data_IF_059306974998
#
_entry.id   IF_059306974998
#
_cell.length_a   1.000
_cell.length_b   1.000
_cell.length_c   1.000
_cell.angle_alpha   90.00
_cell.angle_beta   90.00
_cell.angle_gamma   90.00
#
_symmetry.space_group_name_H-M   'P 1'
#
loop_
_entity.id
_entity.type
_entity.pdbx_description
1 polymer ?
#
# COMPACT_ATOMS: atom_id res chain seq x y z
N UNK A 1 22.39 -8.91 19.97
CA UNK A 1 22.61 -8.61 18.92
C UNK A 1 22.24 -7.11 18.86
N UNK A 2 22.99 -6.21 19.85
CA UNK A 2 22.93 -5.03 20.77
C UNK A 2 22.70 -3.76 19.69
N UNK A 3 23.15 -3.60 18.59
CA UNK A 3 23.19 -2.89 17.49
C UNK A 3 21.52 -2.23 16.85
N UNK A 4 20.77 -3.19 16.83
CA UNK A 4 19.71 -3.75 16.32
C UNK A 4 18.57 -3.06 17.45
N UNK A 5 19.00 -2.72 18.16
CA UNK A 5 18.01 -1.65 19.16
C UNK A 5 18.36 -0.03 19.09
N UNK A 6 19.29 0.24 18.32
CA UNK A 6 18.95 1.59 18.10
C UNK A 6 18.23 1.99 16.84
N UNK A 7 17.61 3.46 16.79
CA UNK A 7 16.38 3.19 15.93
C UNK A 7 17.11 3.22 14.42
N UNK A 8 17.75 4.71 14.29
CA UNK A 8 18.27 4.77 13.48
C UNK A 8 19.25 3.73 12.42
N UNK A 9 19.57 2.89 13.14
CA UNK A 9 20.23 1.41 11.84
C UNK A 9 19.42 0.84 11.67
N UNK A 10 18.45 0.92 12.26
CA UNK A 10 17.44 -0.22 12.08
C UNK A 10 16.30 0.65 10.66
N UNK A 11 16.15 1.65 10.45
CA UNK A 11 16.32 2.62 9.94
C UNK A 11 16.76 2.65 8.68
N UNK A 12 17.84 3.27 8.69
CA UNK A 12 18.66 3.20 7.44
C UNK A 12 19.33 1.49 7.06
N UNK A 13 19.92 0.96 7.85
CA UNK A 13 20.42 -0.25 7.17
C UNK A 13 19.97 -1.49 7.50
N UNK A 14 18.54 -1.80 8.54
CA UNK A 14 18.13 -3.01 8.54
C UNK A 14 17.11 -3.49 7.72
N UNK A 15 16.22 -1.83 7.17
CA UNK A 15 15.00 -1.61 6.77
C UNK A 15 15.41 -2.05 5.08
N UNK A 16 16.44 -1.37 4.81
CA UNK A 16 17.47 -1.81 3.39
C UNK A 16 18.05 -2.86 3.32
N UNK A 17 18.57 -3.34 3.98
CA UNK A 17 19.07 -4.93 3.62
C UNK A 17 17.97 -5.69 3.82
N UNK A 18 16.78 -5.44 4.46
CA UNK A 18 16.26 -6.58 4.15
C UNK A 18 14.79 -6.54 2.97
N UNK A 19 14.45 -4.99 2.31
CA UNK A 19 14.23 -4.76 1.33
C UNK A 19 14.60 -5.31 0.34
N UNK A 20 16.67 -5.38 0.34
CA UNK A 20 16.95 -5.65 -0.57
C UNK A 20 17.23 -7.30 -0.81
N UNK A 21 16.95 -8.09 0.01
CA UNK A 21 16.68 -9.30 0.32
C UNK A 21 15.81 -9.72 -0.61
N UNK A 22 14.36 -8.91 0.05
CA UNK A 22 13.18 -9.52 -0.77
C UNK A 22 13.08 -9.36 -1.90
N UNK A 23 13.79 -8.09 -2.55
CA UNK A 23 13.47 -7.74 -3.93
C UNK A 23 14.32 -9.12 -4.63
N UNK A 24 15.40 -9.21 -4.00
CA UNK A 24 16.20 -10.46 -5.46
C UNK A 24 15.81 -11.95 -4.81
N UNK A 25 15.10 -12.09 -3.24
CA UNK A 25 15.22 -13.67 -3.11
C UNK A 25 14.20 -13.96 -1.50
N UNK A 26 12.72 -14.07 -1.83
CA UNK A 26 12.01 -13.74 -0.54
C UNK A 26 12.54 -15.57 0.01
N UNK A 27 13.11 -16.46 -0.14
CA UNK A 27 13.27 -17.76 0.24
C UNK A 27 14.67 -17.32 1.15
N UNK A 28 15.45 -16.59 0.55
CA UNK A 28 16.92 -16.19 0.94
C UNK A 28 16.55 -15.54 2.67
N UNK A 29 15.35 -14.46 2.34
CA UNK A 29 14.78 -13.55 3.64
C UNK A 29 14.32 -14.53 4.61
N UNK A 30 13.37 -15.49 4.56
CA UNK A 30 12.78 -16.03 5.27
C UNK A 30 14.08 -17.15 5.77
N UNK A 31 14.88 -17.98 5.05
CA UNK A 31 16.01 -18.26 6.20
C UNK A 31 16.84 -17.67 6.96
N UNK A 32 17.04 -15.99 6.56
CA UNK A 32 17.58 -15.29 7.01
C UNK A 32 16.95 -15.17 8.74
N UNK A 33 15.50 -14.76 8.64
CA UNK A 33 14.52 -14.38 9.66
C UNK A 33 14.50 -15.92 10.45
N UNK A 34 15.21 -17.35 9.86
CA UNK A 34 14.86 -17.94 10.90
C UNK A 34 16.05 -17.99 11.38
N UNK A 35 16.96 -18.45 10.93
CA UNK A 35 18.88 -17.97 11.39
C UNK A 35 18.58 -17.21 12.48
N UNK A 36 17.90 -15.62 12.55
CA UNK A 36 17.77 -14.88 13.60
C UNK A 36 17.05 -15.14 14.70
N UNK A 37 16.08 -15.90 14.38
CA UNK A 37 15.12 -16.47 15.57
C UNK A 37 15.74 -17.63 16.67
N UNK A 38 16.94 -18.66 16.01
CA UNK A 38 17.39 -19.46 16.43
C UNK A 38 18.95 -18.68 17.36
N UNK A 39 19.46 -17.20 16.64
CA UNK A 39 20.44 -17.11 17.14
C UNK A 39 19.99 -15.96 18.23
N UNK A 40 19.04 -15.38 18.39
CA UNK A 40 19.20 -14.08 18.98
C UNK A 40 17.30 -14.34 19.83
N UNK A 41 17.58 -14.11 21.28
CA UNK A 41 16.27 -14.53 22.40
C UNK A 41 15.73 -13.84 21.98
N UNK A 42 14.75 -14.28 22.26
CA UNK A 42 13.03 -14.15 21.73
C UNK A 42 12.36 -12.53 22.16
N UNK A 43 12.55 -12.12 23.49
CA UNK A 43 12.95 -11.28 23.72
C UNK A 43 13.56 -9.99 23.28
N UNK A 44 14.93 -10.15 22.67
CA UNK A 44 15.45 -9.16 21.80
C UNK A 44 15.11 -8.85 20.38
N UNK A 45 14.86 -10.41 19.68
CA UNK A 45 13.90 -10.31 18.63
C UNK A 45 12.52 -9.42 18.35
N UNK A 46 11.96 -9.87 19.62
CA UNK A 46 10.50 -9.08 19.53
C UNK A 46 10.76 -7.26 19.49
N UNK A 47 11.80 -7.35 20.45
CA UNK A 47 12.23 -5.54 20.42
C UNK A 47 12.70 -5.55 18.85
N UNK A 48 13.29 -6.36 18.47
CA UNK A 48 13.64 -5.64 16.65
C UNK A 48 12.68 -5.30 15.90
N UNK A 49 11.54 -6.61 15.89
CA UNK A 49 10.58 -6.31 14.93
C UNK A 49 9.41 -5.51 15.15
N UNK A 50 9.71 -4.92 16.74
CA UNK A 50 8.56 -3.71 17.05
C UNK A 50 9.30 -2.25 16.16
N UNK A 51 10.70 -2.08 16.94
CA UNK A 51 11.47 -1.08 16.15
C UNK A 51 11.48 -1.05 14.80
N UNK A 52 11.36 -2.44 13.93
CA UNK A 52 10.92 -2.42 12.77
C UNK A 52 9.72 -1.99 12.16
N UNK A 53 8.60 -2.46 12.70
CA UNK A 53 7.45 -2.20 12.53
C UNK A 53 6.95 -0.35 12.66
N UNK A 54 7.28 0.00 13.85
CA UNK A 54 7.51 1.44 13.82
C UNK A 54 8.24 2.36 12.89
N UNK A 55 9.50 2.06 12.36
CA UNK A 55 10.08 2.46 10.87
C UNK A 55 9.03 2.64 9.87
N UNK A 56 8.66 1.21 9.49
CA UNK A 56 7.75 0.87 8.57
C UNK A 56 6.49 1.48 8.72
N UNK A 57 5.22 1.93 9.58
CA UNK A 57 4.81 2.65 10.25
C UNK A 57 4.91 4.31 9.73
N UNK A 58 6.16 4.66 10.09
CA UNK A 58 6.51 6.04 9.44
C UNK A 58 6.28 6.38 8.46
N UNK A 59 6.97 5.45 7.60
CA UNK A 59 7.45 5.47 5.83
C UNK A 59 6.06 5.24 5.43
N UNK A 60 5.19 4.58 5.84
CA UNK A 60 4.27 4.50 5.16
C UNK A 60 3.04 5.61 5.57
N UNK A 61 3.27 6.92 6.49
CA UNK A 61 2.34 8.25 6.63
C UNK A 61 2.81 8.96 5.98
N UNK A 62 4.40 9.18 5.79
CA UNK A 62 5.09 9.98 5.69
C UNK A 62 5.14 11.14 3.98
N UNK A 63 4.07 10.09 3.08
CA UNK A 63 4.32 10.35 1.67
C UNK A 63 3.22 11.73 0.77
N UNK A 64 2.12 12.13 1.50
CA UNK A 64 1.39 13.28 0.94
C UNK A 64 2.29 14.93 1.04
N UNK A 65 3.19 14.95 1.25
CA UNK A 65 3.85 16.24 1.33
C UNK A 65 3.51 17.13 0.37
N UNK A 66 3.87 16.56 -0.97
CA UNK A 66 4.12 17.42 -2.35
C UNK A 66 3.88 16.62 -3.91
N UNK A 67 3.45 14.74 -3.55
CA UNK A 67 3.39 14.21 -4.82
C UNK A 67 2.28 12.79 -4.46
N UNK A 68 1.22 12.84 -4.78
CA UNK A 68 1.23 11.66 -4.69
C UNK A 68 1.82 10.00 -4.95
N UNK A 69 2.99 9.88 -4.18
CA UNK A 69 3.47 9.01 -4.64
C UNK A 69 3.38 7.63 -3.55
N UNK A 70 2.56 6.16 -3.78
CA UNK A 70 2.65 5.08 -3.53
C UNK A 70 3.60 4.25 -3.39
N UNK A 71 4.93 4.39 -4.02
CA UNK A 71 6.22 4.00 -3.84
C UNK A 71 6.44 3.55 -2.86
N UNK A 72 6.73 4.24 -2.00
CA UNK A 72 6.66 3.61 -0.62
C UNK A 72 6.11 2.88 0.51
N UNK A 73 4.61 2.90 -0.07
CA UNK A 73 3.48 2.18 0.75
C UNK A 73 3.46 0.96 0.07
N UNK A 74 3.66 0.56 -0.89
CA UNK A 74 4.02 -0.28 -1.95
C UNK A 74 5.06 -1.29 -1.45
N UNK A 75 6.23 -0.69 -1.07
CA UNK A 75 7.50 -0.95 -0.96
C UNK A 75 7.57 -1.68 0.76
N UNK A 76 6.42 -0.83 1.65
CA UNK A 76 6.81 -1.26 3.02
C UNK A 76 5.61 -2.65 3.19
N UNK A 77 4.56 -2.54 2.57
CA UNK A 77 3.30 -3.98 2.55
C UNK A 77 3.97 -5.06 1.72
N UNK A 78 4.97 -4.69 0.67
CA UNK A 78 5.48 -5.84 0.53
C UNK A 78 6.36 -6.69 0.87
N UNK A 79 7.58 -5.25 1.85
CA UNK A 79 8.57 -6.20 2.33
C UNK A 79 7.86 -6.63 3.90
N UNK A 80 6.77 -6.32 4.43
CA UNK A 80 6.23 -6.90 5.72
C UNK A 80 5.27 -8.28 5.45
N UNK A 81 4.73 -8.12 4.00
CA UNK A 81 4.15 -9.31 3.56
C UNK A 81 5.35 -10.42 3.39
N UNK A 82 6.22 -9.80 2.58
CA UNK A 82 7.70 -11.24 2.67
C UNK A 82 8.47 -11.42 4.07
N UNK A 83 8.47 -10.81 4.91
CA UNK A 83 8.83 -11.14 6.63
C UNK A 83 7.85 -11.95 6.80
N UNK A 84 6.50 -11.54 6.91
CA UNK A 84 5.64 -12.34 7.39
C UNK A 84 5.54 -13.88 6.69
N UNK A 85 5.97 -14.30 5.89
CA UNK A 85 6.35 -15.31 4.86
C UNK A 85 7.03 -16.27 6.56
N UNK A 86 7.85 -15.96 7.07
CA UNK A 86 8.64 -16.81 8.58
C UNK A 86 7.56 -16.94 9.36
N UNK A 87 7.48 -18.14 10.16
CA UNK A 87 6.14 -18.55 10.95
C UNK A 87 6.32 -17.84 12.35
N UNK A 88 7.87 -17.82 12.89
CA UNK A 88 7.81 -17.27 14.03
C UNK A 88 7.39 -15.46 14.05
N UNK A 89 8.32 -15.13 13.26
CA UNK A 89 8.08 -13.68 12.86
C UNK A 89 6.66 -13.48 12.64
N UNK A 90 5.72 -13.99 11.53
CA UNK A 90 4.47 -13.29 11.54
C UNK A 90 3.68 -13.91 13.11
N UNK A 91 3.62 -15.04 13.72
CA UNK A 91 3.33 -15.17 14.97
C UNK A 91 3.60 -14.09 16.11
N UNK A 92 4.76 -14.26 15.98
CA UNK A 92 5.02 -12.66 17.21
C UNK A 92 4.89 -11.37 16.68
N UNK A 93 4.68 -11.45 15.37
CA UNK A 93 4.44 -9.79 14.81
C UNK A 93 2.75 -9.56 15.38
N UNK A 94 1.80 -10.78 14.97
CA UNK A 94 0.31 -10.51 15.44
C UNK A 94 0.45 -10.03 16.79
N UNK A 95 1.13 -11.24 17.37
CA UNK A 95 0.79 -11.39 19.45
C UNK A 95 1.16 -10.10 19.89
N UNK A 96 2.75 -9.36 19.74
CA UNK A 96 3.13 -8.02 20.31
C UNK A 96 3.26 -7.50 19.55
N UNK A 97 3.02 -6.92 18.37
CA UNK A 97 3.34 -5.73 17.26
C UNK A 97 1.78 -5.49 16.94
N UNK A 98 1.04 -5.88 16.09
CA UNK A 98 0.28 -5.34 15.75
C UNK A 98 -0.84 -5.23 16.17
N UNK A 99 -1.37 -6.42 17.34
CA UNK A 99 -2.82 -6.71 18.15
C UNK A 99 -2.72 -5.66 19.15
N UNK A 100 -1.08 -5.76 20.29
CA UNK A 100 -0.54 -4.50 21.60
C UNK A 100 -0.63 -3.25 21.00
N UNK A 101 0.62 -3.18 20.05
CA UNK A 101 1.07 -1.57 19.62
C UNK A 101 0.30 -0.86 18.66
N UNK A 102 0.05 -1.58 17.61
CA UNK A 102 -0.14 -0.91 16.19
C UNK A 102 -1.75 -0.56 15.97
N UNK A 103 -2.32 0.11 17.16
CA UNK A 103 -4.07 -0.21 17.02
C UNK A 103 -4.23 0.60 15.72
N UNK A 104 -5.64 0.00 15.31
CA UNK A 104 -6.53 1.01 13.91
C UNK A 104 -6.41 2.17 14.17
N UNK A 105 -6.45 2.76 15.56
CA UNK A 105 -6.78 4.48 15.29
C UNK A 105 -5.21 5.27 14.95
N UNK A 106 -3.87 4.09 14.71
CA UNK A 106 -2.35 4.27 14.06
C UNK A 106 -2.57 4.43 12.29
N UNK A 107 -3.47 3.63 12.05
CA UNK A 107 -4.05 3.51 10.62
C UNK A 107 -4.58 4.49 10.26
N UNK A 108 -5.78 5.17 11.15
CA UNK A 108 -6.73 6.31 11.00
C UNK A 108 -6.18 7.96 10.72
N UNK A 109 -4.54 7.94 10.85
CA UNK A 109 -3.55 8.85 10.53
C UNK A 109 -2.91 8.96 9.28
N UNK A 110 -3.29 8.22 8.53
CA UNK A 110 -2.88 8.35 7.18
C UNK A 110 -3.74 9.69 6.35
N UNK A 111 -3.34 10.39 6.15
CA UNK A 111 -4.04 11.85 5.65
C UNK A 111 -4.45 11.14 4.54
N UNK A 112 -5.98 11.78 4.02
CA UNK A 112 -6.35 11.61 2.94
C UNK A 112 -5.94 12.60 1.75
N UNK A 113 -5.54 12.06 0.56
CA UNK A 113 -5.04 12.78 -0.49
C UNK A 113 -5.98 14.56 -0.41
N UNK A 114 -5.26 15.55 -0.72
CA UNK A 114 -6.14 16.76 -1.24
C UNK A 114 -6.99 16.49 -2.46
N UNK A 115 -8.06 17.29 -2.22
CA UNK A 115 -9.13 17.44 -3.03
C UNK A 115 -8.03 17.49 -4.93
N UNK A 116 -7.42 18.86 -4.98
CA UNK A 116 -6.68 18.78 -6.10
C UNK A 116 -5.69 17.48 -6.48
N UNK A 117 -5.20 16.64 -5.85
CA UNK A 117 -4.46 15.47 -6.12
C UNK A 117 -5.51 14.04 -6.41
N UNK A 118 -6.73 14.48 -5.79
CA UNK A 118 -7.68 13.37 -5.83
C UNK A 118 -7.77 13.71 -7.28
N UNK A 119 -8.10 14.53 -7.83
CA UNK A 119 -8.73 15.22 -9.33
C UNK A 119 -7.85 14.52 -10.20
N UNK A 120 -6.38 15.20 -9.83
CA UNK A 120 -5.07 14.55 -10.59
C UNK A 120 -5.18 12.81 -10.77
N UNK A 121 -5.76 12.00 -10.14
CA UNK A 121 -5.16 10.80 -9.62
C UNK A 121 -6.45 10.11 -10.31
N UNK A 122 -7.84 10.36 -10.40
CA UNK A 122 -8.76 9.30 -10.30
C UNK A 122 -9.29 10.59 -12.21
N UNK A 123 -9.31 10.17 -12.85
CA UNK A 123 -9.45 10.70 -14.42
C UNK A 123 -11.02 11.08 -14.44
N UNK A 124 -11.43 12.17 -15.05
CA UNK A 124 -12.62 12.48 -14.33
C UNK A 124 -13.27 11.39 -15.49
N UNK A 125 -14.40 10.45 -14.94
CA UNK A 125 -15.22 8.93 -15.80
C UNK A 125 -16.80 9.87 -16.06
N UNK A 126 -16.69 9.07 -17.66
CA UNK A 126 -17.53 9.91 -18.52
C UNK A 126 -19.21 9.52 -17.43
N UNK A 127 -19.10 8.32 -17.35
CA UNK A 127 -20.11 7.82 -16.24
C UNK A 127 -20.90 8.47 -15.29
N UNK A 128 -19.82 9.44 -14.92
CA UNK A 128 -20.01 10.34 -13.65
C UNK A 128 -20.64 11.34 -13.90
N UNK A 129 -20.94 11.64 -15.47
CA UNK A 129 -21.19 13.38 -15.70
C UNK A 129 -22.81 13.11 -16.54
N UNK A 130 -22.82 11.57 -16.65
CA UNK A 130 -24.34 11.55 -17.77
C UNK A 130 -25.14 11.29 -17.35
N UNK A 131 -25.45 10.65 -15.65
CA UNK A 131 -26.04 10.47 -15.00
C UNK A 131 -26.82 11.56 -13.53
N UNK A 132 -25.90 12.54 -14.24
CA UNK A 132 -26.12 13.64 -13.35
C UNK A 132 -26.89 14.42 -14.49
N UNK A 133 -28.13 15.10 -14.39
CA UNK A 133 -28.84 16.08 -15.30
C UNK A 133 -28.00 17.16 -15.05
N UNK A 134 -27.13 17.35 -15.78
CA UNK A 134 -26.49 18.65 -15.90
C UNK A 134 -26.80 19.35 -17.07
N UNK A 135 -27.18 20.91 -17.18
CA UNK A 135 -26.94 21.63 -18.36
C UNK A 135 -26.28 21.81 -19.30
N UNK A 136 -26.82 21.80 -20.58
CA UNK A 136 -26.19 21.01 -21.89
C UNK A 136 -24.26 21.65 -21.73
N UNK A 137 -24.26 23.16 -21.51
CA UNK A 137 -23.56 24.01 -21.61
C UNK A 137 -22.03 23.31 -20.35
N UNK A 138 -22.53 22.83 -19.83
CA UNK A 138 -21.89 22.43 -18.58
C UNK A 138 -20.82 20.84 -19.01
N UNK A 139 -22.01 20.19 -19.22
CA UNK A 139 -22.16 19.00 -19.87
C UNK A 139 -20.49 19.15 -20.98
N UNK A 140 -20.91 20.17 -21.80
CA UNK A 140 -20.05 20.48 -23.51
C UNK A 140 -18.54 20.88 -22.55
N UNK A 141 -18.28 21.65 -21.78
CA UNK A 141 -17.43 21.94 -20.87
C UNK A 141 -16.36 21.07 -20.01
N UNK A 142 -17.63 20.18 -19.65
CA UNK A 142 -17.24 19.10 -18.64
C UNK A 142 -16.17 17.86 -19.66
N UNK A 143 -16.85 17.58 -21.34
CA UNK A 143 -16.56 16.99 -21.86
C UNK A 143 -15.10 17.35 -22.88
N UNK A 144 -14.42 18.51 -22.77
CA UNK A 144 -13.65 18.65 -23.40
C UNK A 144 -12.34 18.50 -22.49
N UNK A 145 -12.59 18.05 -21.13
CA UNK A 145 -11.44 18.00 -20.15
C UNK A 145 -11.55 16.00 -20.30
N UNK A 146 -12.12 15.79 -20.76
CA UNK A 146 -11.88 14.28 -21.03
C UNK A 146 -10.73 13.48 -22.09
N UNK A 147 -10.11 12.79 -21.55
CA UNK A 147 -9.06 11.81 -22.19
C UNK A 147 -9.74 11.54 -23.98
N UNK A 148 -8.48 11.75 -24.58
CA UNK A 148 -8.55 11.67 -26.12
C UNK A 148 -9.39 10.15 -26.60
N UNK A 149 -8.78 9.40 -25.46
CA UNK A 149 -9.48 7.70 -25.72
C UNK A 149 -10.41 7.62 -25.09
N UNK A 150 -11.50 8.49 -24.79
CA UNK A 150 -12.66 8.39 -23.42
C UNK A 150 -13.61 7.63 -24.55
N UNK A 151 -14.08 8.08 -26.05
CA UNK A 151 -15.29 7.54 -26.67
C UNK A 151 -14.79 5.97 -26.98
N UNK A 152 -13.63 5.86 -27.30
CA UNK A 152 -13.08 4.31 -27.31
C UNK A 152 -13.37 3.94 -25.62
N UNK A 153 -12.82 3.80 -24.98
CA UNK A 153 -13.14 3.35 -23.64
C UNK A 153 -14.90 3.29 -23.31
N UNK A 154 -15.77 4.35 -23.23
CA UNK A 154 -17.03 3.93 -23.65
C UNK A 154 -17.63 2.78 -24.18
N UNK A 155 -17.44 3.12 -25.68
CA UNK A 155 -18.15 1.91 -26.09
C UNK A 155 -17.56 0.33 -25.95
N UNK A 156 -16.04 0.63 -25.38
CA UNK A 156 -15.82 -1.22 -24.89
C UNK A 156 -16.91 -1.29 -23.70
N UNK A 157 -17.06 -0.39 -22.69
CA UNK A 157 -17.76 -0.32 -21.56
C UNK A 157 -19.13 -1.03 -21.89
N UNK A 158 -19.97 -0.53 -22.82
CA UNK A 158 -21.46 -0.16 -23.30
C UNK A 158 -21.48 -1.72 -23.63
N UNK A 159 -20.48 -1.93 -24.91
CA UNK A 159 -20.42 -3.89 -25.10
C UNK A 159 -20.01 -4.63 -24.00
N UNK A 160 -19.68 -4.37 -23.07
CA UNK A 160 -19.17 -5.07 -22.03
C UNK A 160 -20.40 -5.61 -21.32
N UNK A 161 -21.28 -4.21 -21.11
CA UNK A 161 -22.41 -3.96 -20.47
C UNK A 161 -23.56 -5.12 -20.95
N UNK A 162 -24.01 -5.20 -22.34
CA UNK A 162 -24.49 -5.39 -23.66
C UNK A 162 -24.71 -7.11 -23.16
N UNK A 163 -23.44 -7.77 -23.16
CA UNK A 163 -22.74 -9.11 -23.27
C UNK A 163 -23.53 -9.77 -22.08
N UNK A 164 -22.86 -8.96 -20.70
CA UNK A 164 -23.68 -8.96 -19.23
C UNK A 164 -25.31 -9.50 -19.19
N UNK A 165 -26.11 -8.64 -20.09
CA UNK A 165 -26.87 -8.19 -19.83
C UNK A 165 -27.51 -9.69 -20.95
N UNK A 166 -27.21 -9.72 -22.04
CA UNK A 166 -27.66 -10.96 -22.59
C UNK A 166 -27.07 -12.12 -21.54
N UNK A 167 -26.18 -12.50 -21.14
CA UNK A 167 -25.93 -13.69 -20.10
C UNK A 167 -26.67 -13.32 -19.06
N UNK A 168 -27.62 -12.41 -18.39
CA UNK A 168 -28.79 -12.69 -17.29
C UNK A 168 -30.22 -12.91 -17.65
N UNK A 169 -29.92 -12.27 -18.92
CA UNK A 169 -31.42 -12.85 -19.83
C UNK A 169 -31.58 -14.49 -20.48
N UNK A 170 -30.65 -14.64 -20.72
CA UNK A 170 -30.50 -16.29 -20.64
C UNK A 170 -30.39 -17.42 -19.42
#
# INVERSE_FOLDING_TARGET
MRILKIPYIIDYCFVSFLNNMSKKNTIKLKVFLELMWENIPDYEMICIINQFMFCMLCEFKCTWREKFDTSNQIMVLKLITAICEETKTRKQMIANVLFNKIKFSHFLHIVAPSDEMFNHMIPIVYWSIENIGLVEDMEIKLMKNFPEDYKICKSAYENSCDKIKHLINE
#
